data_IF_985428422662
#
_entry.id   IF_985428422662
#
_cell.length_a   1.000
_cell.length_b   1.000
_cell.length_c   1.000
_cell.angle_alpha   90.00
_cell.angle_beta   90.00
_cell.angle_gamma   90.00
#
_symmetry.space_group_name_H-M   'P 1'
#
loop_
_entity.id
_entity.type
_entity.pdbx_description
1 polymer ?
#
# COMPACT_ATOMS: atom_id res chain seq x y z
N UNK A 1 -24.93 10.93 4.86
CA UNK A 1 -23.84 11.07 3.90
C UNK A 1 -23.28 12.74 3.86
N UNK A 2 -24.41 13.66 3.30
CA UNK A 2 -24.10 14.91 3.61
C UNK A 2 -23.15 15.93 4.38
N UNK A 3 -23.73 15.37 5.70
CA UNK A 3 -22.65 15.79 7.06
C UNK A 3 -21.54 14.96 7.56
N UNK A 4 -21.28 13.77 6.62
CA UNK A 4 -20.27 13.27 6.28
C UNK A 4 -18.82 14.24 5.44
N UNK A 5 -19.45 14.22 4.69
CA UNK A 5 -18.78 14.86 3.11
C UNK A 5 -18.26 16.63 3.80
N UNK A 6 -19.33 17.00 4.55
CA UNK A 6 -19.33 18.46 5.29
C UNK A 6 -17.75 18.62 6.53
N UNK A 7 -18.32 17.33 7.22
CA UNK A 7 -17.13 17.33 8.69
C UNK A 7 -15.63 16.88 7.94
N UNK A 8 -15.87 15.93 6.70
CA UNK A 8 -14.46 15.74 5.90
C UNK A 8 -13.56 17.02 5.32
N UNK A 9 -14.51 17.91 4.83
CA UNK A 9 -14.08 19.24 4.17
C UNK A 9 -13.72 20.21 5.38
N UNK A 10 -14.26 19.91 6.42
CA UNK A 10 -13.90 21.01 7.71
C UNK A 10 -12.91 20.37 8.55
N UNK A 11 -12.30 19.15 8.40
CA UNK A 11 -10.86 18.63 8.76
C UNK A 11 -11.09 18.35 10.03
N UNK A 12 -12.70 17.83 10.31
CA UNK A 12 -13.31 17.95 11.94
C UNK A 12 -12.87 16.06 12.15
N UNK A 13 -11.86 15.74 12.33
CA UNK A 13 -11.63 14.44 13.19
C UNK A 13 -12.91 14.44 14.05
N UNK A 14 -13.33 14.59 15.41
CA UNK A 14 -14.30 13.81 15.94
C UNK A 14 -15.73 14.01 15.64
N UNK A 15 -16.11 15.13 14.74
CA UNK A 15 -17.32 14.61 14.05
C UNK A 15 -17.16 13.74 13.11
N UNK A 16 -16.50 13.62 12.12
CA UNK A 16 -16.00 12.62 11.52
C UNK A 16 -16.35 11.21 12.42
N UNK A 17 -15.40 10.98 13.12
CA UNK A 17 -15.64 9.37 13.84
C UNK A 17 -17.19 9.52 14.22
N UNK A 18 -17.68 10.68 15.33
CA UNK A 18 -19.24 10.67 15.74
C UNK A 18 -20.03 9.83 14.28
N UNK A 19 -20.05 10.97 13.52
CA UNK A 19 -21.27 10.39 12.58
C UNK A 19 -20.87 9.04 11.81
N UNK A 20 -19.96 8.48 11.66
CA UNK A 20 -19.27 7.29 11.51
C UNK A 20 -19.82 6.12 12.29
N UNK A 21 -19.41 6.38 13.36
CA UNK A 21 -20.02 5.84 14.69
C UNK A 21 -21.61 5.54 14.62
N UNK A 22 -22.12 6.57 14.22
CA UNK A 22 -23.38 6.72 14.24
C UNK A 22 -24.26 5.80 13.42
N UNK A 23 -23.71 5.84 11.54
CA UNK A 23 -23.47 5.08 10.56
C UNK A 23 -23.84 3.63 10.89
N UNK A 24 -22.44 3.41 11.17
CA UNK A 24 -22.39 1.57 11.84
C UNK A 24 -23.57 1.33 12.74
N UNK A 25 -23.67 1.77 13.56
CA UNK A 25 -24.49 1.77 14.80
C UNK A 25 -25.81 1.85 14.43
N UNK A 26 -26.66 2.30 13.50
CA UNK A 26 -27.63 2.25 13.15
C UNK A 26 -28.21 1.11 12.05
N UNK A 27 -26.48 0.65 11.32
CA UNK A 27 -26.55 -0.25 10.34
C UNK A 27 -27.24 0.52 8.76
N UNK A 28 -26.78 1.60 8.34
CA UNK A 28 -27.41 2.35 7.82
C UNK A 28 -27.01 1.60 6.45
N UNK A 29 -28.00 1.64 5.35
CA UNK A 29 -28.10 0.77 4.25
C UNK A 29 -27.49 1.69 3.38
N UNK A 30 -26.32 1.42 3.62
CA UNK A 30 -24.67 2.33 2.50
C UNK A 30 -24.99 1.31 1.38
N UNK A 31 -24.71 0.03 1.52
CA UNK A 31 -24.08 -1.30 0.86
C UNK A 31 -22.76 -0.57 0.36
N UNK A 32 -22.59 -0.73 -1.23
CA UNK A 32 -21.27 -0.52 -1.51
C UNK A 32 -20.45 1.19 -1.10
N UNK A 33 -21.53 2.14 -0.98
CA UNK A 33 -20.51 3.29 -0.12
C UNK A 33 -19.88 2.88 0.97
N UNK A 34 -20.04 1.67 1.64
CA UNK A 34 -19.34 1.69 3.22
C UNK A 34 -18.03 1.50 2.58
N UNK A 35 -17.04 1.46 1.70
CA UNK A 35 -16.16 1.41 1.37
C UNK A 35 -15.53 2.48 1.11
N UNK A 36 -16.22 3.73 0.39
CA UNK A 36 -16.37 5.33 0.70
C UNK A 36 -16.08 6.00 2.54
N UNK A 37 -17.01 5.52 3.10
CA UNK A 37 -17.15 5.90 4.51
C UNK A 37 -15.76 5.37 5.02
N UNK A 38 -15.46 3.99 4.90
CA UNK A 38 -13.96 3.31 5.31
C UNK A 38 -12.88 3.93 4.87
N UNK A 39 -13.02 5.20 3.92
CA UNK A 39 -11.80 5.83 3.61
C UNK A 39 -11.57 7.24 4.08
N UNK A 40 -12.92 7.74 4.11
CA UNK A 40 -13.01 8.93 5.01
C UNK A 40 -12.32 8.29 6.46
N UNK A 41 -12.89 6.94 7.00
CA UNK A 41 -12.72 7.09 8.60
C UNK A 41 -10.57 6.82 8.38
N UNK A 42 -10.01 5.77 7.07
CA UNK A 42 -9.27 5.93 7.53
C UNK A 42 -7.82 7.18 6.99
N UNK A 43 -8.54 8.52 6.03
CA UNK A 43 -8.02 9.64 6.04
C UNK A 43 -7.80 10.32 7.08
N UNK A 44 -8.60 10.32 8.15
CA UNK A 44 -8.31 11.03 9.54
C UNK A 44 -7.82 9.99 10.37
N UNK A 45 -7.34 8.88 10.51
CA UNK A 45 -6.35 7.91 11.16
C UNK A 45 -7.43 7.44 12.22
N UNK A 46 -8.51 6.65 11.75
CA UNK A 46 -9.83 6.16 12.34
C UNK A 46 -9.56 5.12 11.66
N UNK A 47 -8.51 4.31 11.95
CA UNK A 47 -8.66 2.76 11.60
C UNK A 47 -9.47 1.82 11.58
N UNK A 48 -9.82 1.62 13.03
CA UNK A 48 -10.85 0.74 13.72
C UNK A 48 -11.98 1.02 13.11
N UNK A 49 -12.55 2.38 12.99
CA UNK A 49 -13.71 2.73 12.48
C UNK A 49 -13.93 2.38 10.78
N UNK A 50 -12.70 2.61 9.78
CA UNK A 50 -12.24 2.11 8.33
C UNK A 50 -12.67 0.19 8.90
N UNK A 51 -11.88 -0.34 9.58
CA UNK A 51 -11.90 -1.82 9.47
C UNK A 51 -13.57 -2.04 9.44
N UNK A 52 -13.78 -1.38 10.92
CA UNK A 52 -15.48 -1.71 10.63
C UNK A 52 -16.52 -1.21 9.63
N UNK A 53 -16.31 -0.42 8.83
CA UNK A 53 -17.10 0.09 7.56
C UNK A 53 -17.05 -0.78 6.50
N UNK A 54 -15.50 -1.28 6.24
CA UNK A 54 -15.28 -2.46 5.25
C UNK A 54 -15.87 -3.59 5.86
N UNK A 55 -15.75 -4.22 6.56
CA UNK A 55 -16.83 -5.10 7.00
C UNK A 55 -18.37 -5.21 7.09
N UNK A 56 -18.69 -4.02 7.04
CA UNK A 56 -20.40 -3.93 6.47
C UNK A 56 -20.35 -3.72 5.38
N UNK A 57 -18.85 -2.99 4.28
CA UNK A 57 -18.86 -3.38 3.12
C UNK A 57 -19.04 -4.64 2.07
N UNK A 58 -18.32 -5.40 2.82
CA UNK A 58 -18.09 -6.96 2.64
C UNK A 58 -19.32 -7.73 2.83
N UNK A 59 -20.63 -7.42 3.93
CA UNK A 59 -21.54 -8.19 4.41
C UNK A 59 -22.96 -7.24 3.25
N UNK A 60 -22.29 -6.81 2.40
CA UNK A 60 -23.74 -5.99 1.80
C UNK A 60 -23.34 -5.77 0.38
N UNK A 61 -22.49 -6.22 0.00
CA UNK A 61 -21.31 -6.55 -1.52
C UNK A 61 -22.02 -7.39 -2.73
N UNK A 62 -22.30 -7.18 -3.72
CA UNK A 62 -22.80 -8.02 -4.76
C UNK A 62 -21.76 -7.39 -5.90
N UNK A 63 -20.75 -6.58 -6.27
CA UNK A 63 -20.02 -6.79 -7.06
C UNK A 63 -18.91 -6.99 -6.18
N UNK A 64 -18.26 -7.39 -7.24
CA UNK A 64 -16.82 -8.25 -7.11
C UNK A 64 -15.53 -7.05 -7.02
N UNK A 65 -15.84 -6.10 -7.66
CA UNK A 65 -14.61 -4.82 -7.97
C UNK A 65 -14.69 -4.60 -6.55
N UNK A 66 -15.97 -4.16 -5.35
CA UNK A 66 -16.01 -3.17 -3.92
C UNK A 66 -15.61 -4.43 -3.26
N UNK A 67 -15.97 -5.80 -3.17
CA UNK A 67 -15.07 -6.56 -2.56
C UNK A 67 -13.10 -6.90 -2.69
N UNK A 68 -13.12 -6.73 -4.01
CA UNK A 68 -11.69 -6.66 -4.27
C UNK A 68 -11.25 -5.21 -3.35
N UNK A 69 -11.88 -4.10 -3.70
CA UNK A 69 -11.42 -2.49 -3.11
C UNK A 69 -11.32 -2.45 -1.52
N UNK A 70 -12.34 -3.24 -1.22
CA UNK A 70 -12.48 -3.08 0.36
C UNK A 70 -11.78 -4.17 0.91
N UNK A 71 -11.31 -5.34 0.41
CA UNK A 71 -9.96 -6.30 1.01
C UNK A 71 -8.81 -5.62 0.51
N UNK A 72 -8.19 -5.13 -0.16
CA UNK A 72 -7.64 -4.26 -0.43
C UNK A 72 -6.96 -3.36 0.66
N UNK A 73 -8.08 -2.44 0.71
CA UNK A 73 -8.06 -1.45 2.03
C UNK A 73 -7.77 -2.05 3.50
N UNK A 74 -8.36 -3.34 3.40
CA UNK A 74 -8.15 -4.28 4.48
C UNK A 74 -6.84 -4.56 4.74
N UNK A 75 -5.88 -4.83 3.41
CA UNK A 75 -4.36 -4.97 3.71
C UNK A 75 -4.25 -4.62 3.87
N UNK A 76 -3.96 -2.92 3.58
CA UNK A 76 -3.44 -1.68 3.51
C UNK A 76 -3.65 -1.05 5.20
N UNK A 77 -4.96 -1.68 5.97
CA UNK A 77 -4.32 -2.08 6.91
C UNK A 77 -3.71 -2.44 8.05
N UNK A 78 -2.89 -3.51 7.59
CA UNK A 78 -2.19 -4.71 8.34
C UNK A 78 -3.19 -5.78 8.45
N UNK A 79 -4.09 -5.95 7.70
CA UNK A 79 -4.74 -6.79 7.86
C UNK A 79 -5.19 -8.15 6.43
N UNK A 80 -3.71 -8.05 5.76
CA UNK A 80 -3.58 -8.93 4.69
C UNK A 80 -4.31 -10.34 5.09
N UNK A 81 -3.75 -11.31 6.32
CA UNK A 81 -4.29 -12.38 6.59
C UNK A 81 -5.56 -12.74 6.61
N UNK A 82 -6.67 -11.31 7.54
CA UNK A 82 -7.90 -11.57 7.13
C UNK A 82 -8.54 -11.32 6.05
N UNK A 83 -8.14 -10.36 4.95
CA UNK A 83 -8.27 -10.27 3.76
C UNK A 83 -8.78 -11.52 3.10
N UNK A 84 -7.06 -12.09 3.07
CA UNK A 84 -7.19 -13.89 2.25
C UNK A 84 -7.99 -14.36 2.60
N UNK A 85 -7.88 -14.44 3.99
CA UNK A 85 -9.13 -15.64 4.68
C UNK A 85 -10.49 -15.87 4.22
N UNK A 86 -10.81 -14.36 3.97
CA UNK A 86 -12.29 -13.63 3.48
C UNK A 86 -12.31 -14.34 2.18
N UNK A 87 -11.19 -14.19 1.22
CA UNK A 87 -11.60 -14.24 -0.13
C UNK A 87 -11.40 -16.18 -0.33
N UNK A 88 -10.83 -16.98 1.04
CA UNK A 88 -11.51 -18.11 0.85
C UNK A 88 -12.50 -19.31 1.85
N UNK A 89 -12.84 -17.74 2.12
CA UNK A 89 -14.64 -18.40 2.49
C UNK A 89 -15.81 -18.18 1.73
N UNK A 90 -15.02 -17.21 0.76
CA UNK A 90 -16.18 -17.13 -0.26
C UNK A 90 -15.67 -17.27 -1.92
N UNK A 91 -15.18 -18.90 -1.71
CA UNK A 91 -13.86 -19.11 -2.96
C UNK A 91 -14.68 -19.48 -4.48
N UNK A 92 -16.31 -19.90 -3.87
CA UNK A 92 -17.06 -20.31 -5.49
C UNK A 92 -16.99 -18.73 -6.08
N UNK A 93 -17.22 -17.95 -5.66
CA UNK A 93 -17.55 -16.29 -6.34
C UNK A 93 -15.98 -16.02 -6.95
N UNK A 94 -15.01 -16.01 -5.90
CA UNK A 94 -13.96 -15.97 -6.68
C UNK A 94 -13.50 -17.00 -7.85
N UNK A 95 -13.72 -18.00 -7.53
CA UNK A 95 -13.10 -18.99 -9.07
C UNK A 95 -13.90 -18.85 -10.36
N UNK A 96 -15.13 -17.75 -10.37
CA UNK A 96 -15.61 -17.36 -11.70
C UNK A 96 -15.37 -15.82 -12.15
N UNK A 97 -14.33 -14.90 -10.92
CA UNK A 97 -14.29 -13.31 -10.96
C UNK A 97 -12.51 -13.26 -11.52
N UNK A 98 -12.06 -12.33 -12.40
CA UNK A 98 -10.97 -12.25 -12.73
C UNK A 98 -10.36 -11.37 -11.57
N UNK A 99 -11.08 -10.56 -11.68
CA UNK A 99 -10.79 -9.27 -10.22
C UNK A 99 -10.31 -9.96 -8.57
N UNK A 100 -11.21 -10.96 -8.29
CA UNK A 100 -11.23 -11.68 -6.92
C UNK A 100 -9.78 -12.57 -6.87
N UNK A 101 -9.67 -13.46 -8.26
CA UNK A 101 -8.45 -14.29 -8.90
C UNK A 101 -7.32 -13.93 -8.47
N UNK A 102 -7.60 -12.38 -9.17
CA UNK A 102 -6.15 -11.34 -9.12
C UNK A 102 -5.55 -11.25 -7.72
N UNK A 103 -6.94 -10.43 -6.49
CA UNK A 103 -6.51 -10.01 -5.61
C UNK A 103 -5.83 -11.17 -4.63
N UNK A 104 -6.62 -12.46 -5.05
CA UNK A 104 -6.15 -13.56 -4.18
C UNK A 104 -4.47 -13.79 -4.86
N UNK A 105 -4.48 -13.89 -5.50
CA UNK A 105 -3.01 -13.95 -5.89
C UNK A 105 -1.89 -13.19 -5.51
N UNK A 106 -2.21 -11.76 -5.50
CA UNK A 106 -1.69 -10.69 -4.77
C UNK A 106 -1.33 -10.79 -3.04
N UNK A 107 -2.62 -11.15 -2.59
CA UNK A 107 -2.88 -11.44 -0.90
C UNK A 107 -1.83 -12.70 -0.48
N UNK A 108 -2.06 -13.67 -1.39
CA UNK A 108 -0.78 -14.53 -1.54
C UNK A 108 0.37 -14.18 -1.33
N UNK A 109 0.71 -13.67 -2.44
CA UNK A 109 2.11 -12.83 -2.80
C UNK A 109 2.85 -12.30 -1.41
N UNK A 110 1.95 -11.11 -0.94
CA UNK A 110 2.62 -11.29 0.30
C UNK A 110 2.70 -11.53 1.79
N UNK A 111 1.61 -12.37 1.77
CA UNK A 111 1.84 -13.36 2.52
C UNK A 111 3.22 -14.83 2.41
N UNK A 112 3.32 -14.54 1.27
CA UNK A 112 4.88 -15.44 1.18
C UNK A 112 4.29 -16.68 0.68
N UNK A 113 2.72 -17.04 0.47
CA UNK A 113 1.95 -18.28 -0.50
C UNK A 113 2.65 -18.13 -1.84
N UNK A 114 3.58 -18.21 -2.15
CA UNK A 114 4.16 -18.33 -3.21
C UNK A 114 3.44 -19.35 -4.72
N UNK A 115 3.16 -20.13 -4.27
CA UNK A 115 2.27 -21.65 -4.68
C UNK A 115 1.05 -21.47 -4.90
N UNK A 116 0.31 -20.93 -4.32
CA UNK A 116 -0.60 -20.36 -4.02
C UNK A 116 -1.21 -19.17 -5.11
N UNK A 117 -0.49 -18.20 -5.05
CA UNK A 117 -0.22 -17.18 -5.37
C UNK A 117 -0.12 -17.36 -7.08
N UNK A 118 0.85 -18.01 -7.64
CA UNK A 118 1.17 -18.40 -8.64
C UNK A 118 0.03 -19.32 -9.72
N UNK A 119 -1.03 -20.09 -8.84
CA UNK A 119 -2.15 -20.98 -9.35
C UNK A 119 -3.19 -19.83 -9.72
N UNK A 120 -3.67 -19.22 -8.70
CA UNK A 120 -4.47 -17.82 -8.57
C UNK A 120 -4.10 -17.02 -9.94
N UNK A 121 -3.13 -16.29 -9.93
CA UNK A 121 -2.61 -15.56 -11.24
C UNK A 121 -2.17 -16.24 -12.55
N UNK A 122 -2.50 -17.89 -12.46
CA UNK A 122 -2.34 -18.49 -13.73
C UNK A 122 -3.74 -18.99 -13.67
N UNK A 123 -4.45 -18.47 -12.98
CA UNK A 123 -6.25 -18.77 -13.29
C UNK A 123 -6.73 -17.21 -14.26
N UNK A 124 -5.97 -16.10 -13.85
CA UNK A 124 -6.43 -14.84 -14.64
C UNK A 124 -5.94 -15.04 -15.45
N UNK A 125 -5.17 -15.58 -16.40
CA UNK A 125 -4.59 -15.50 -17.67
C UNK A 125 -5.32 -16.38 -18.53
N UNK A 126 -5.45 -17.25 -17.76
CA UNK A 126 -7.24 -18.17 -18.92
C UNK A 126 -7.75 -17.32 -19.48
N UNK A 127 -8.61 -16.33 -18.61
CA UNK A 127 -9.76 -15.42 -18.86
C UNK A 127 -8.96 -13.68 -19.80
N UNK A 128 -8.05 -13.62 -19.09
CA UNK A 128 -7.43 -12.12 -19.61
C UNK A 128 -5.83 -12.45 -19.87
N UNK A 129 -5.21 -13.24 -20.90
CA UNK A 129 -3.84 -13.71 -20.95
C UNK A 129 -2.66 -11.81 -21.16
N UNK A 130 -3.46 -10.74 -21.61
CA UNK A 130 -2.83 -10.20 -21.55
C UNK A 130 -3.03 -8.89 -20.53
N UNK A 131 -3.29 -9.45 -19.40
CA UNK A 131 -3.23 -8.87 -17.83
C UNK A 131 -1.53 -8.75 -17.87
N UNK A 132 -1.17 -7.67 -17.26
CA UNK A 132 0.06 -7.18 -17.37
C UNK A 132 0.72 -7.14 -16.20
N UNK A 133 -0.32 -6.47 -15.08
CA UNK A 133 0.06 -6.66 -13.78
C UNK A 133 -0.01 -8.22 -13.12
N UNK A 134 -0.75 -8.89 -13.59
CA UNK A 134 -0.91 -10.56 -13.54
C UNK A 134 0.46 -11.11 -13.80
N UNK A 135 0.71 -10.55 -15.17
CA UNK A 135 2.43 -11.17 -16.05
C UNK A 135 3.69 -10.65 -14.97
N UNK A 136 3.52 -9.22 -14.56
CA UNK A 136 4.69 -8.91 -14.14
C UNK A 136 4.96 -9.52 -12.71
N UNK A 137 3.66 -9.67 -11.57
CA UNK A 137 3.56 -10.17 -10.47
C UNK A 137 3.97 -11.87 -10.93
N UNK A 138 3.88 -12.75 -11.49
CA UNK A 138 4.27 -13.97 -12.13
C UNK A 138 6.14 -13.90 -12.32
N UNK A 139 6.25 -13.07 -13.11
CA UNK A 139 7.40 -13.08 -13.43
C UNK A 139 8.33 -12.56 -12.06
N UNK A 140 7.93 -11.57 -11.24
CA UNK A 140 8.67 -11.46 -10.36
C UNK A 140 8.95 -12.48 -9.25
N UNK A 141 8.30 -13.80 -9.27
CA UNK A 141 7.88 -15.19 -8.14
C UNK A 141 8.83 -16.25 -9.16
N UNK A 142 9.14 -15.83 -10.16
CA UNK A 142 9.37 -16.86 -11.09
C UNK A 142 11.08 -17.12 -10.85
N UNK A 143 11.52 -18.50 -10.41
CA UNK A 143 12.95 -19.09 -10.54
C UNK A 143 13.21 -19.15 -12.36
N UNK A 144 14.48 -19.62 -12.55
CA UNK A 144 15.04 -19.39 -14.06
C UNK A 144 14.45 -19.91 -14.77
N UNK A 145 13.95 -21.26 -14.80
CA UNK A 145 13.23 -22.36 -15.45
C UNK A 145 11.68 -21.81 -15.82
N UNK A 146 11.12 -21.15 -14.91
CA UNK A 146 9.83 -20.87 -14.78
C UNK A 146 10.03 -19.57 -15.69
N UNK A 147 10.91 -18.95 -15.61
CA UNK A 147 11.18 -17.51 -16.18
C UNK A 147 11.34 -17.80 -17.66
N UNK A 148 12.09 -18.29 -18.15
CA UNK A 148 12.47 -18.93 -19.35
C UNK A 148 10.99 -19.64 -19.88
N UNK A 149 10.59 -20.45 -19.41
CA UNK A 149 8.91 -20.37 -20.18
C UNK A 149 7.84 -19.29 -20.10
N UNK A 150 7.92 -18.72 -18.46
CA UNK A 150 6.87 -17.15 -19.77
C UNK A 150 7.49 -16.41 -20.20
N UNK A 151 8.99 -16.57 -20.14
CA UNK A 151 9.50 -15.51 -21.54
C UNK A 151 9.20 -15.85 -23.16
N UNK A 152 8.86 -17.06 -23.20
CA UNK A 152 7.91 -17.81 -24.37
C UNK A 152 6.91 -17.06 -24.49
N UNK A 153 5.99 -17.44 -23.40
CA UNK A 153 4.81 -16.43 -23.36
C UNK A 153 4.68 -14.98 -23.83
N UNK A 154 5.88 -14.46 -22.54
CA UNK A 154 5.69 -13.17 -23.00
C UNK A 154 6.10 -12.62 -24.55
N UNK A 155 6.42 -13.28 -25.31
CA UNK A 155 7.63 -12.91 -26.34
C UNK A 155 6.11 -13.42 -27.99
N UNK A 156 5.05 -14.20 -27.52
CA UNK A 156 4.01 -14.53 -28.34
C UNK A 156 2.79 -13.61 -28.26
N UNK A 157 3.10 -13.07 -26.59
CA UNK A 157 1.53 -12.43 -26.55
C UNK A 157 2.34 -10.61 -27.00
N UNK A 158 3.59 -10.28 -27.54
CA UNK A 158 4.64 -8.88 -28.05
C UNK A 158 3.73 -8.67 -28.94
N UNK A 159 2.99 -9.10 -30.29
CA UNK A 159 2.31 -8.70 -31.07
C UNK A 159 1.08 -8.02 -30.63
N UNK A 160 0.32 -8.72 -29.46
CA UNK A 160 -0.83 -8.07 -29.41
C UNK A 160 -0.89 -6.78 -28.49
N UNK A 161 -0.24 -7.08 -27.11
CA UNK A 161 0.47 -5.75 -26.61
C UNK A 161 0.91 -4.55 -26.63
N UNK A 162 1.36 -4.29 -28.30
CA UNK A 162 2.16 -3.70 -28.92
C UNK A 162 0.92 -3.04 -29.74
N UNK A 163 -0.36 -3.28 -29.47
CA UNK A 163 -1.71 -2.42 -30.08
C UNK A 163 -2.31 -2.18 -29.13
N UNK A 164 -2.39 -2.73 -27.53
CA UNK A 164 -2.99 -2.46 -26.75
C UNK A 164 -2.17 -0.48 -26.27
N UNK A 165 -3.61 0.32 -25.78
CA UNK A 165 -3.00 1.81 -25.78
C UNK A 165 -2.24 2.02 -24.56
N UNK A 166 -1.53 2.59 -24.62
CA UNK A 166 -0.05 3.30 -23.54
C UNK A 166 -1.32 2.79 -22.04
N UNK A 167 -0.84 2.03 -20.81
CA UNK A 167 -1.67 1.50 -19.86
C UNK A 167 -0.71 1.19 -18.57
N UNK A 168 -1.03 1.45 -17.44
CA UNK A 168 -0.28 1.16 -16.12
C UNK A 168 0.07 -0.59 -17.07
N UNK A 169 -1.04 -1.65 -17.29
CA UNK A 169 -0.90 -2.88 -17.45
C UNK A 169 0.22 -3.19 -18.80
N UNK A 170 0.28 -2.47 -19.79
CA UNK A 170 0.83 -2.64 -20.81
C UNK A 170 2.48 -2.02 -20.11
N UNK A 171 2.73 -0.86 -19.39
CA UNK A 171 4.15 -0.60 -18.74
C UNK A 171 4.40 -2.48 -17.88
N UNK A 172 3.45 -2.97 -17.08
CA UNK A 172 3.92 -3.68 -16.34
C UNK A 172 3.96 -5.09 -17.41
N UNK A 173 3.57 -5.19 -18.17
CA UNK A 173 4.02 -6.69 -19.82
C UNK A 173 4.96 -6.09 -19.63
N UNK A 174 6.07 -4.61 -20.05
CA UNK A 174 7.25 -4.57 -20.14
C UNK A 174 8.21 -4.99 -18.91
N UNK A 175 7.71 -4.84 -18.06
CA UNK A 175 8.76 -5.25 -16.66
C UNK A 175 8.59 -6.41 -16.66
N UNK A 176 7.61 -7.06 -17.09
CA UNK A 176 7.45 -8.69 -16.71
C UNK A 176 8.61 -9.31 -17.53
N UNK A 177 8.64 -8.91 -19.17
CA UNK A 177 9.76 -8.88 -19.90
C UNK A 177 11.18 -8.93 -19.49
N UNK A 178 11.03 -7.80 -18.91
CA UNK A 178 12.54 -7.37 -18.32
C UNK A 178 13.23 -8.15 -17.14
N UNK A 179 12.18 -8.59 -16.52
CA UNK A 179 12.39 -9.21 -15.37
C UNK A 179 12.69 -10.91 -15.81
N UNK A 180 11.80 -11.28 -16.81
CA UNK A 180 12.06 -12.44 -17.42
C UNK A 180 13.67 -12.96 -17.92
N UNK A 181 13.81 -12.30 -18.83
CA UNK A 181 15.30 -11.83 -19.59
C UNK A 181 16.59 -11.32 -18.29
N UNK A 182 16.16 -10.99 -17.41
CA UNK A 182 17.23 -10.34 -16.86
C UNK A 182 17.65 -11.76 -15.83
N UNK A 183 16.09 -12.90 -15.63
CA UNK A 183 16.03 -14.08 -14.73
C UNK A 183 17.33 -15.07 -15.73
N UNK A 184 16.83 -14.99 -17.09
CA UNK A 184 17.35 -15.71 -17.96
C UNK A 184 18.94 -15.58 -18.36
N UNK A 185 19.71 -14.23 -18.02
CA UNK A 185 20.95 -13.90 -18.03
C UNK A 185 21.11 -13.07 -19.33
N UNK A 186 19.77 -12.74 -19.82
CA UNK A 186 19.54 -11.90 -21.05
C UNK A 186 19.99 -10.35 -20.48
N UNK A 187 21.06 -9.73 -20.20
CA UNK A 187 20.74 -8.32 -19.50
C UNK A 187 20.50 -6.97 -20.33
N UNK A 188 20.90 -6.72 -21.47
CA UNK A 188 21.09 -6.14 -22.13
C UNK A 188 19.56 -5.58 -22.74
N UNK A 189 18.96 -7.47 -22.77
CA UNK A 189 17.61 -7.04 -23.26
C UNK A 189 16.40 -6.93 -22.52
N UNK A 190 16.70 -7.03 -20.99
CA UNK A 190 16.11 -6.47 -19.45
C UNK A 190 15.82 -5.33 -19.37
N UNK A 191 17.43 -4.61 -20.20
CA UNK A 191 17.20 -3.30 -19.28
C UNK A 191 16.58 -2.62 -20.80
N UNK A 192 16.22 -2.77 -21.83
CA UNK A 192 15.26 -2.25 -23.04
C UNK A 192 14.50 -2.28 -22.50
N UNK A 193 14.03 -3.71 -22.03
CA UNK A 193 12.19 -3.39 -21.30
C UNK A 193 11.92 -2.84 -20.44
N UNK A 194 13.12 -2.62 -19.17
CA UNK A 194 13.17 -1.67 -18.42
C UNK A 194 12.48 -0.32 -18.53
N UNK A 195 13.41 -0.13 -19.70
CA UNK A 195 13.37 1.57 -20.01
C UNK A 195 11.98 1.73 -21.34
N UNK A 196 11.12 0.49 -21.12
CA UNK A 196 10.12 0.48 -22.43
C UNK A 196 9.22 0.75 -21.29
N UNK A 197 9.02 0.16 -20.14
CA UNK A 197 8.02 0.04 -19.14
C UNK A 197 8.39 1.57 -18.32
N UNK A 198 9.30 2.23 -18.12
CA UNK A 198 9.67 3.17 -17.70
C UNK A 198 8.99 4.38 -18.68
N UNK A 199 9.16 4.49 -19.82
CA UNK A 199 8.75 4.95 -20.66
C UNK A 199 7.45 5.52 -20.91
N UNK A 200 6.66 3.86 -20.56
CA UNK A 200 5.09 3.99 -21.19
C UNK A 200 4.43 4.77 -19.79
N UNK A 201 5.53 4.20 -18.23
CA UNK A 201 4.53 4.88 -17.49
C UNK A 201 4.70 6.53 -17.77
N UNK A 202 6.09 7.26 -17.56
CA UNK A 202 6.03 8.72 -17.78
C UNK A 202 5.41 8.88 -18.78
N UNK A 203 4.94 8.66 -19.80
CA UNK A 203 3.76 9.35 -20.71
C UNK A 203 2.58 9.41 -20.84
N UNK A 204 2.09 8.15 -19.41
CA UNK A 204 0.87 7.84 -18.60
C UNK A 204 1.00 9.11 -17.59
N UNK A 205 2.00 9.45 -16.83
CA UNK A 205 1.89 10.00 -15.80
C UNK A 205 1.14 11.70 -16.41
N UNK A 206 0.64 12.13 -15.05
CA UNK A 206 0.31 13.50 -14.85
C UNK A 206 1.37 14.39 -15.47
N UNK A 207 1.75 15.05 -16.03
CA UNK A 207 3.17 16.03 -16.67
C UNK A 207 3.27 17.53 -15.66
N UNK A 208 1.95 17.31 -15.18
CA UNK A 208 2.51 18.79 -14.02
C UNK A 208 2.27 18.45 -12.50
N UNK A 209 2.79 16.69 -12.16
CA UNK A 209 3.11 16.30 -10.69
C UNK A 209 4.59 16.56 -10.51
N UNK A 210 4.95 17.68 -10.57
CA UNK A 210 5.89 18.04 -10.18
C UNK A 210 6.00 17.78 -8.92
N UNK A 211 6.93 16.93 -7.72
CA UNK A 211 6.97 16.91 -6.28
C UNK A 211 7.16 18.62 -6.28
N UNK A 212 6.22 19.14 -5.50
CA UNK A 212 6.50 20.69 -5.06
C UNK A 212 7.07 21.03 -3.92
N UNK A 213 8.80 21.01 -4.06
CA UNK A 213 9.82 20.80 -3.00
C UNK A 213 9.75 22.30 -1.91
N UNK A 214 8.46 23.27 -2.66
CA UNK A 214 8.27 24.62 -2.46
C UNK A 214 8.27 24.53 -0.64
N UNK A 215 6.40 23.34 -0.47
CA UNK A 215 6.00 22.83 0.46
C UNK A 215 7.03 22.56 1.61
N UNK A 216 7.97 21.40 1.18
CA UNK A 216 9.01 21.57 2.71
C UNK A 216 9.74 22.67 2.65
N UNK A 217 10.35 22.95 1.65
CA UNK A 217 11.67 24.39 1.74
C UNK A 217 10.39 25.89 2.90
N UNK A 218 9.16 26.20 2.50
CA UNK A 218 8.31 26.68 3.25
C UNK A 218 8.30 26.19 4.85
N UNK A 219 7.97 25.03 5.14
CA UNK A 219 8.04 24.16 6.77
C UNK A 219 9.47 24.42 7.35
N UNK A 220 10.80 23.93 6.55
CA UNK A 220 11.86 23.89 7.04
C UNK A 220 11.99 25.56 7.40
N UNK A 221 11.66 26.25 6.67
CA UNK A 221 11.83 28.10 7.05
C UNK A 221 11.11 28.29 8.06
N UNK A 222 9.48 28.06 8.04
CA UNK A 222 8.56 28.37 9.72
C UNK A 222 9.24 27.53 10.24
N UNK A 223 9.67 26.26 10.80
CA UNK A 223 10.14 25.57 11.66
C UNK A 223 11.84 25.62 12.15
N UNK A 224 12.41 26.56 11.40
CA UNK A 224 13.78 26.44 11.22
C UNK A 224 14.52 26.04 13.12
N UNK A 225 13.76 26.33 13.86
CA UNK A 225 13.94 26.41 15.41
C UNK A 225 13.73 24.71 15.68
N UNK A 226 13.28 23.73 15.08
CA UNK A 226 12.71 22.27 15.17
C UNK A 226 14.05 21.60 14.58
N UNK A 227 14.26 22.56 13.39
CA UNK A 227 15.40 21.53 12.87
C UNK A 227 16.64 21.84 13.61
N UNK A 228 17.04 23.36 14.02
CA UNK A 228 18.24 23.07 15.01
C UNK A 228 18.26 22.59 16.50
N UNK A 229 17.00 21.92 16.62
CA UNK A 229 17.38 20.79 18.35
C UNK A 229 18.16 20.17 17.95
N UNK A 230 20.18 20.37 18.93
CA UNK A 230 20.25 19.41 19.47
C UNK A 230 19.90 18.93 20.58
N UNK A 231 19.49 17.79 20.56
CA UNK A 231 19.26 16.96 21.69
C UNK A 231 20.31 17.27 23.17
N UNK A 232 19.74 18.25 23.91
CA UNK A 232 21.08 18.45 25.08
C UNK A 232 20.70 17.14 25.87
N UNK A 233 21.98 16.61 25.65
CA UNK A 233 22.68 15.11 26.31
C UNK A 233 21.77 14.25 26.38
N UNK A 234 22.23 13.20 25.77
CA UNK A 234 21.87 11.67 26.11
C UNK A 234 21.61 11.40 27.58
N UNK A 235 21.87 12.29 28.56
CA UNK A 235 21.90 11.98 29.97
C UNK A 235 20.63 11.72 30.69
N UNK A 236 19.64 11.52 29.68
CA UNK A 236 18.46 10.85 30.49
C UNK A 236 18.00 9.49 30.99
N UNK A 237 19.18 8.97 32.00
CA UNK A 237 19.17 7.93 32.53
C UNK A 237 18.29 7.04 33.01
N UNK A 238 16.62 7.48 32.62
CA UNK A 238 15.82 6.95 33.28
C UNK A 238 15.72 5.75 32.27
N UNK A 239 16.12 4.74 32.32
CA UNK A 239 15.86 3.62 32.02
C UNK A 239 14.38 3.30 32.13
N UNK A 240 13.88 3.36 31.34
CA UNK A 240 12.20 2.67 30.73
C UNK A 240 12.56 1.23 30.94
N UNK A 241 12.02 0.47 31.92
CA UNK A 241 11.86 -0.85 31.78
C UNK A 241 10.86 -1.37 30.52
N UNK A 242 10.35 -0.49 29.95
CA UNK A 242 9.30 -0.89 28.71
C UNK A 242 10.27 -0.78 27.25
N UNK A 243 10.02 -1.81 26.36
CA UNK A 243 10.45 -1.68 24.97
C UNK A 243 10.25 -0.33 24.37
N UNK A 244 11.25 0.08 24.08
CA UNK A 244 10.83 1.60 23.14
C UNK A 244 11.90 1.19 21.65
N UNK A 245 10.46 1.56 20.78
CA UNK A 245 10.33 1.73 19.31
C UNK A 245 11.32 2.81 18.85
N UNK A 246 12.02 1.72 17.88
CA UNK A 246 13.18 2.92 16.83
C UNK A 246 12.50 2.73 15.95
N UNK A 247 12.53 3.99 15.41
CA UNK A 247 12.71 4.21 13.96
C UNK A 247 13.63 4.66 13.07
N UNK A 248 13.45 4.19 12.17
CA UNK A 248 14.84 4.01 10.84
C UNK A 248 13.81 4.87 9.48
N UNK A 249 14.42 6.04 9.61
CA UNK A 249 13.50 7.02 8.82
C UNK A 249 14.77 7.24 7.66
N UNK A 250 14.55 6.99 6.57
CA UNK A 250 14.85 7.23 4.90
C UNK A 250 13.79 7.27 3.62
N UNK A 251 14.63 7.92 2.81
CA UNK A 251 14.15 7.99 1.88
C UNK A 251 14.10 6.28 0.78
N UNK A 252 13.19 6.06 -0.16
CA UNK A 252 13.58 5.16 -0.81
C UNK A 252 15.10 4.92 -1.45
N UNK A 253 16.09 3.53 -0.92
CA UNK A 253 17.47 3.66 -1.35
C UNK A 253 18.22 4.06 -0.47
N UNK A 254 17.94 4.60 0.62
CA UNK A 254 19.47 5.23 1.47
C UNK A 254 19.50 4.05 2.40
N UNK A 255 19.61 2.90 2.33
CA UNK A 255 20.31 1.72 2.93
C UNK A 255 19.80 1.68 4.53
N UNK A 256 18.27 1.61 4.74
CA UNK A 256 17.20 1.87 5.96
C UNK A 256 17.34 0.55 6.69
N UNK A 257 17.62 -0.12 5.30
CA UNK A 257 17.60 -1.84 5.72
C UNK A 257 18.62 -2.56 6.47
N UNK A 258 20.42 -1.72 5.36
CA UNK A 258 20.89 -1.83 6.04
C UNK A 258 21.44 -1.34 7.87
N UNK A 259 20.91 0.06 8.06
CA UNK A 259 20.91 0.44 9.40
C UNK A 259 20.10 -0.70 10.12
N UNK A 260 18.78 -1.21 9.72
CA UNK A 260 18.48 -1.70 10.70
C UNK A 260 18.86 -3.65 11.28
N UNK A 261 19.82 -3.80 9.67
CA UNK A 261 20.51 -5.00 10.23
C UNK A 261 21.69 -4.83 11.37
N UNK A 262 22.22 -3.35 11.38
CA UNK A 262 23.40 -3.41 12.16
C UNK A 262 22.56 -4.01 13.21
N UNK A 263 21.34 -2.83 13.79
CA UNK A 263 20.81 -2.60 15.02
C UNK A 263 20.41 -3.59 15.75
N UNK A 264 19.97 -4.67 14.78
CA UNK A 264 19.15 -5.88 15.48
C UNK A 264 20.70 -6.88 15.36
N UNK A 265 21.79 -6.43 15.18
CA UNK A 265 22.82 -7.33 15.72
C UNK A 265 23.11 -7.28 17.34
N UNK A 266 22.19 -6.52 18.38
CA UNK A 266 21.93 -5.75 19.75
C UNK A 266 20.89 -6.97 19.86
N UNK A 267 21.22 -8.16 21.00
CA UNK A 267 20.39 -9.16 21.22
C UNK A 267 19.05 -8.25 21.92
N UNK A 268 18.69 -7.66 22.58
CA UNK A 268 17.90 -6.53 22.84
C UNK A 268 17.02 -5.93 22.01
N UNK A 269 17.79 -5.70 20.82
CA UNK A 269 16.90 -5.15 19.86
C UNK A 269 16.00 -6.51 18.46
N UNK A 270 14.65 -6.08 18.30
CA UNK A 270 13.93 -7.13 16.98
C UNK A 270 13.60 -6.27 16.22
N UNK A 271 13.58 -6.35 15.13
CA UNK A 271 13.21 -5.86 13.61
C UNK A 271 11.54 -6.51 13.61
N UNK A 272 10.58 -5.62 13.73
CA UNK A 272 9.54 -5.10 13.45
C UNK A 272 9.01 -5.33 11.70
N UNK A 273 9.99 -5.10 11.23
CA UNK A 273 10.03 -4.95 9.71
C UNK A 273 9.36 -3.49 8.99
N UNK A 274 9.07 -3.04 8.04
CA UNK A 274 8.36 -2.27 7.72
C UNK A 274 6.79 -2.11 7.70
N UNK A 275 6.45 -2.04 9.23
CA UNK A 275 4.90 -1.53 8.93
C UNK A 275 4.85 -0.30 8.96
N UNK A 276 3.00 0.12 8.94
CA UNK A 276 2.89 1.23 8.83
C UNK A 276 2.46 2.05 10.65
N UNK A 277 3.27 1.41 11.03
CA UNK A 277 3.11 1.51 12.50
C UNK A 277 3.56 3.58 13.15
N UNK A 278 4.64 3.88 12.50
CA UNK A 278 5.41 5.27 12.24
C UNK A 278 3.73 5.95 11.96
N UNK A 279 3.55 5.82 10.75
CA UNK A 279 2.67 6.64 9.77
C UNK A 279 1.29 6.70 10.28
N UNK A 280 0.64 5.56 10.97
CA UNK A 280 -0.42 5.50 12.18
C UNK A 280 -0.16 5.99 13.44
N UNK A 281 0.46 6.09 14.30
CA UNK A 281 1.21 7.09 15.62
C UNK A 281 1.12 8.57 15.15
N UNK A 282 1.93 9.25 14.12
CA UNK A 282 1.52 10.08 13.71
C UNK A 282 0.32 10.94 13.10
N UNK A 283 -0.37 9.66 12.11
CA UNK A 283 -1.73 10.09 11.95
C UNK A 283 -2.53 10.34 13.64
N UNK A 284 -2.10 9.69 14.71
CA UNK A 284 -3.20 9.84 16.06
C UNK A 284 -2.96 10.83 16.76
N UNK A 285 -1.33 11.53 16.67
CA UNK A 285 -0.89 13.06 16.64
C UNK A 285 -1.62 13.96 16.16
N UNK A 286 -1.39 13.80 14.59
CA UNK A 286 -1.12 15.66 13.79
C UNK A 286 -2.80 15.50 12.94
N UNK A 287 -3.67 13.95 12.99
CA UNK A 287 -4.75 14.42 12.06
C UNK A 287 -5.87 15.32 13.53
N UNK A 288 -5.72 15.77 14.35
CA UNK A 288 -6.26 16.15 15.66
C UNK A 288 -6.56 17.55 15.21
N UNK A 289 -8.02 18.12 15.67
CA UNK A 289 -7.92 19.99 15.74
C UNK A 289 -6.68 20.53 16.23
N UNK A 290 -6.09 21.40 16.42
CA UNK A 290 -4.88 22.50 16.11
C UNK A 290 -3.82 21.34 16.88
N UNK A 291 -3.14 20.37 16.55
CA UNK A 291 -2.59 19.56 16.56
C UNK A 291 -0.65 20.45 16.81
N UNK A 292 -0.56 21.24 15.62
CA UNK A 292 1.01 21.45 15.58
C UNK A 292 0.63 22.92 16.65
N UNK A 293 -0.93 23.71 17.01
CA UNK A 293 -0.40 24.67 18.31
C UNK A 293 -0.29 23.55 19.67
N UNK A 294 -0.60 23.15 19.86
CA UNK A 294 -0.71 22.03 20.74
C UNK A 294 1.10 21.28 21.07
N UNK A 295 1.26 20.82 19.86
CA UNK A 295 3.24 20.38 19.94
C UNK A 295 3.86 21.71 19.92
N UNK A 296 3.65 22.67 19.71
CA UNK A 296 4.36 23.70 20.01
C UNK A 296 3.76 24.37 21.36
N UNK A 297 3.36 24.23 22.07
CA UNK A 297 2.99 24.46 23.72
C UNK A 297 3.99 23.31 24.65
N UNK A 298 3.79 22.13 24.03
CA UNK A 298 4.40 20.73 24.96
C UNK A 298 5.93 21.00 24.77
N UNK A 299 6.26 22.04 23.88
CA UNK A 299 7.81 22.21 23.95
C UNK A 299 8.46 23.31 24.97
N UNK A 300 7.54 23.68 26.01
CA UNK A 300 7.76 24.05 27.29
C UNK A 300 8.39 23.32 28.10
N UNK A 301 8.49 21.65 28.05
CA UNK A 301 9.20 20.89 28.52
C UNK A 301 10.57 20.51 28.80
N UNK A 302 11.25 20.66 30.27
CA UNK A 302 12.41 21.31 30.47
C UNK A 302 13.61 19.94 29.76
#
# INVERSE_FOLDING_TARGET
MQKLVSASKSVNKSQVEAIVSDLINLQAPLQERWVGVGQIAKSFGSYRLAKRCIEKSLEQSQSDQMVAQALGMLSDLGKTELAYEYLQSIGNRVSSSVVLLHLKGVLAYQLGYFTQAKQSLRAVLRTVPTSGETLHLLSTMSDPEEAKELQKELDTLLSSMDKVPLSVSKACFYNALGNTYLKTSEVDTAYQYFEKCAETMRAISPKDKSFDYSLIKDWRNENVKCAEFKPSSFTDESVSTKSSPIFILGIPRTGTTLVEQVIIQNTEAQSVGEIDAFPMAVDNVLKTKNALERLKKTRSFR
#
